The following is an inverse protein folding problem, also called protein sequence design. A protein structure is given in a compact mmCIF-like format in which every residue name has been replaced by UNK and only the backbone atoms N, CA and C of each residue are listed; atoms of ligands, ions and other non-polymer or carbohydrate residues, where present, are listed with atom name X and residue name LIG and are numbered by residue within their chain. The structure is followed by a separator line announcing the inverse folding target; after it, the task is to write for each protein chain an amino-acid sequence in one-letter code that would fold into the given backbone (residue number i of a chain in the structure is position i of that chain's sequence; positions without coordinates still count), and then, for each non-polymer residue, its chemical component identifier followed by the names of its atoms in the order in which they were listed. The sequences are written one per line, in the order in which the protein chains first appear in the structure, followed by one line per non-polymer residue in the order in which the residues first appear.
data_IF_200141687140
#
_entry.id   IF_200141687140
#
_cell.length_a   1.000
_cell.length_b   1.000
_cell.length_c   1.000
_cell.angle_alpha   90.00
_cell.angle_beta   90.00
_cell.angle_gamma   90.00
#
_symmetry.space_group_name_H-M   'P 1'
#
loop_
_entity.id
_entity.type
_entity.pdbx_description
1 polymer ?
#
# COMPACT_ATOMS: atom_id res chain seq x y z
N UNK A 1 -48.18 -10.66 12.47
CA UNK A 1 -46.96 -11.18 12.38
C UNK A 1 -45.77 -10.32 11.76
N UNK A 2 -44.56 -9.48 12.17
CA UNK A 2 -44.26 -9.04 11.09
C UNK A 2 -42.62 -9.85 11.28
N UNK A 3 -42.52 -10.53 9.57
CA UNK A 3 -41.21 -11.19 9.82
C UNK A 3 -40.08 -10.12 9.30
N UNK A 4 -38.94 -10.41 10.07
CA UNK A 4 -37.73 -9.14 9.61
C UNK A 4 -37.04 -10.74 8.46
N UNK A 5 -36.73 -10.30 7.87
CA UNK A 5 -35.93 -10.93 6.84
C UNK A 5 -34.51 -11.11 6.94
N UNK A 6 -34.09 -12.14 7.16
CA UNK A 6 -33.05 -12.32 7.59
C UNK A 6 -31.82 -12.59 6.44
N UNK A 7 -31.72 -11.13 5.98
CA UNK A 7 -31.04 -11.10 4.90
C UNK A 7 -28.91 -11.90 5.07
N UNK A 8 -28.66 -12.82 4.69
CA UNK A 8 -27.15 -12.86 4.28
C UNK A 8 -26.64 -11.68 4.71
N UNK A 9 -25.01 -11.53 5.41
CA UNK A 9 -24.37 -10.44 5.15
C UNK A 9 -23.43 -10.29 3.70
N UNK A 10 -23.54 -11.47 2.74
CA UNK A 10 -22.87 -11.51 1.75
C UNK A 10 -24.14 -10.57 0.59
N UNK A 11 -24.99 -11.02 1.21
CA UNK A 11 -26.15 -10.28 0.17
C UNK A 11 -26.54 -9.17 0.53
N UNK A 12 -25.94 -8.46 1.92
CA UNK A 12 -25.79 -6.68 1.79
C UNK A 12 -24.34 -6.10 1.76
N UNK A 13 -23.68 -6.86 1.64
CA UNK A 13 -22.39 -6.08 0.89
C UNK A 13 -21.83 -6.61 -1.01
N UNK A 14 -22.78 -7.28 -1.35
CA UNK A 14 -22.77 -7.51 -3.15
C UNK A 14 -24.04 -6.60 -3.03
N UNK A 15 -25.16 -5.89 -2.61
CA UNK A 15 -25.97 -5.41 -2.94
C UNK A 15 -26.18 -3.63 -2.45
N UNK A 16 -24.89 -3.23 -1.74
CA UNK A 16 -25.53 -1.99 -1.07
C UNK A 16 -24.35 -1.05 -0.70
N UNK A 17 -23.43 -1.05 -2.07
CA UNK A 17 -22.05 -0.26 -2.39
C UNK A 17 -20.71 0.30 -1.13
N UNK A 18 -21.05 -0.81 -0.09
CA UNK A 18 -20.06 -1.12 0.66
C UNK A 18 -18.73 -1.43 -0.22
N UNK A 19 -18.58 -1.97 -1.36
CA UNK A 19 -17.56 -2.35 -2.12
C UNK A 19 -16.84 -0.90 -2.53
N UNK A 20 -17.15 0.11 -2.47
CA UNK A 20 -16.53 1.77 -2.73
C UNK A 20 -15.24 2.14 -0.96
N UNK A 21 -15.84 0.94 0.13
CA UNK A 21 -14.11 1.29 1.27
C UNK A 21 -13.42 0.85 0.72
N UNK A 22 -12.88 0.19 -0.06
CA UNK A 22 -11.41 -0.30 -0.90
C UNK A 22 -11.01 0.35 -1.71
N UNK A 23 -11.69 1.36 -2.54
CA UNK A 23 -11.39 2.12 -3.56
C UNK A 23 -10.25 3.03 -2.88
N UNK A 24 -9.12 2.87 -2.27
CA UNK A 24 -8.33 4.08 -1.89
C UNK A 24 -7.47 4.40 -3.61
N UNK A 25 -7.81 5.13 -4.14
CA UNK A 25 -6.73 5.66 -5.32
C UNK A 25 -5.07 5.40 -4.93
N UNK A 26 -4.38 4.48 -5.73
CA UNK A 26 -3.10 4.49 -5.63
C UNK A 26 -2.58 5.66 -5.99
N UNK A 27 -2.74 6.83 -4.80
CA UNK A 27 -1.38 8.03 -4.70
C UNK A 27 -0.25 7.39 -5.43
N UNK A 28 -0.17 7.16 -6.78
CA UNK A 28 1.73 7.55 -6.81
C UNK A 28 2.12 8.81 -6.69
N UNK A 29 2.29 9.18 -5.47
CA UNK A 29 3.71 9.32 -5.02
C UNK A 29 4.64 8.94 -5.28
N UNK A 30 5.08 8.56 -6.85
CA UNK A 30 6.05 7.94 -6.75
C UNK A 30 7.22 8.43 -6.32
N UNK A 31 7.37 8.41 -4.46
CA UNK A 31 8.64 8.67 -4.03
C UNK A 31 9.48 8.02 -4.77
N UNK A 32 10.22 9.17 -5.49
CA UNK A 32 11.60 8.54 -6.23
C UNK A 32 12.35 8.23 -5.32
N UNK A 33 12.91 7.22 -5.74
CA UNK A 33 13.49 5.97 -4.82
C UNK A 33 14.89 6.85 -5.10
N UNK A 34 15.83 6.68 -3.74
CA UNK A 34 16.91 7.54 -3.27
C UNK A 34 18.14 6.27 -3.95
N UNK A 35 19.20 7.35 -4.35
CA UNK A 35 20.15 6.45 -5.36
C UNK A 35 21.20 6.49 -4.81
N UNK A 36 22.25 6.22 -4.62
CA UNK A 36 23.96 5.26 -3.56
C UNK A 36 23.88 6.89 -3.23
N UNK A 37 24.71 6.27 -1.82
CA UNK A 37 24.94 7.94 -1.24
C UNK A 37 23.98 9.00 -0.52
N UNK A 38 22.74 8.63 -0.90
CA UNK A 38 21.40 9.69 -0.27
C UNK A 38 21.34 9.09 1.05
N UNK A 39 20.65 9.44 2.15
CA UNK A 39 20.65 9.63 3.27
C UNK A 39 18.76 8.95 3.15
N UNK A 40 18.79 7.63 4.22
CA UNK A 40 17.58 6.68 4.62
C UNK A 40 17.39 6.42 5.82
N UNK A 41 16.22 6.15 5.62
CA UNK A 41 15.58 5.72 7.12
C UNK A 41 15.12 4.26 6.69
N UNK A 42 14.79 3.64 5.72
CA UNK A 42 14.73 2.35 5.28
C UNK A 42 14.79 1.78 4.44
N UNK A 43 15.01 0.73 3.78
CA UNK A 43 15.32 0.15 2.58
C UNK A 43 14.39 0.34 1.10
N UNK A 44 13.08 0.77 1.97
CA UNK A 44 12.12 0.94 0.77
C UNK A 44 12.41 2.61 0.45
N UNK A 45 13.28 3.45 1.45
CA UNK A 45 13.54 4.83 0.60
C UNK A 45 14.94 4.32 -0.71
N UNK A 46 15.42 3.14 -0.57
CA UNK A 46 16.42 3.47 -1.55
C UNK A 46 15.94 2.13 -2.84
N UNK A 47 16.72 2.86 -4.36
CA UNK A 47 16.14 2.01 -5.21
C UNK A 47 16.46 0.50 -5.34
N UNK A 48 15.96 -0.41 -4.60
CA UNK A 48 16.59 -1.47 -4.03
C UNK A 48 15.76 -2.84 -5.64
N UNK A 49 14.57 -2.36 -5.60
CA UNK A 49 13.99 -2.92 -7.15
C UNK A 49 14.89 -2.62 -8.39
N UNK A 50 15.35 -1.77 -9.18
CA UNK A 50 16.01 -1.38 -10.16
C UNK A 50 17.58 -1.72 -9.54
N UNK A 51 18.38 -1.25 -9.12
CA UNK A 51 19.72 -1.11 -8.68
C UNK A 51 20.24 -1.97 -7.07
N UNK A 52 18.94 -2.80 -6.54
CA UNK A 52 19.76 -3.32 -5.18
C UNK A 52 20.28 -3.05 -4.19
N UNK A 53 19.78 -1.89 -3.97
CA UNK A 53 20.70 -0.67 -2.92
C UNK A 53 19.27 -1.00 -1.42
N UNK A 54 20.06 -0.92 -0.02
CA UNK A 54 19.15 -0.95 0.87
C UNK A 54 19.96 0.24 2.01
N UNK A 55 19.40 0.26 2.82
CA UNK A 55 19.73 1.02 3.80
C UNK A 55 20.47 0.83 4.95
N UNK A 56 21.91 1.37 4.50
CA UNK A 56 22.56 1.04 5.86
C UNK A 56 23.21 2.45 6.33
N UNK A 57 23.37 2.44 7.87
CA UNK A 57 24.12 3.53 8.43
C UNK A 57 23.77 4.63 8.43
N UNK A 58 22.23 4.46 7.93
CA UNK A 58 21.11 5.71 7.19
C UNK A 58 21.64 6.61 5.74
N UNK A 59 21.97 5.26 5.06
CA UNK A 59 22.66 5.39 3.71
C UNK A 59 22.14 4.61 2.55
N UNK A 60 21.86 5.12 1.40
CA UNK A 60 21.76 4.18 0.59
C UNK A 60 22.67 3.43 -0.06
N UNK A 61 23.09 2.32 0.21
CA UNK A 61 24.29 1.54 -0.31
C UNK A 61 24.02 0.26 -1.06
N UNK A 62 24.94 -0.38 -1.80
CA UNK A 62 24.77 -1.69 -2.54
C UNK A 62 25.01 -2.63 -1.54
N UNK A 63 23.40 -3.48 -1.53
CA UNK A 63 23.58 -5.01 -0.65
C UNK A 63 24.49 -6.29 -1.45
#
# INVERSE_FOLDING_TARGET
MNTVPTMSIASQLAGNGLQQHLYSEPTAVAEECRMAGYSCWWDSDCCNESVKLICEWWTCRYA
#
